data_IF_725911963055
#
_entry.id   IF_725911963055
#
_cell.length_a   1.000
_cell.length_b   1.000
_cell.length_c   1.000
_cell.angle_alpha   90.00
_cell.angle_beta   90.00
_cell.angle_gamma   90.00
#
_symmetry.space_group_name_H-M   'P 1'
#
loop_
_entity.id
_entity.type
_entity.pdbx_description
1 polymer ?
#
# COMPACT_ATOMS: atom_id res chain seq x y z
N UNK A 1 -22.27 15.57 -23.97
CA UNK A 1 -22.81 15.28 -22.29
C UNK A 1 -21.77 14.91 -21.89
N UNK A 2 -20.58 14.67 -22.26
CA UNK A 2 -18.95 14.25 -22.00
C UNK A 2 -17.78 15.19 -20.79
N UNK A 3 -18.51 16.63 -20.53
CA UNK A 3 -17.72 18.15 -20.58
C UNK A 3 -18.01 17.68 -18.86
N UNK A 4 -19.40 17.51 -18.30
CA UNK A 4 -19.76 18.01 -16.90
C UNK A 4 -18.88 16.81 -16.22
N UNK A 5 -18.60 15.37 -16.62
CA UNK A 5 -18.47 14.24 -15.46
C UNK A 5 -17.10 14.36 -15.67
N UNK A 6 -16.47 15.44 -16.65
CA UNK A 6 -15.01 15.45 -16.13
C UNK A 6 -14.27 16.48 -15.15
N UNK A 7 -15.31 17.55 -14.83
CA UNK A 7 -15.10 18.43 -14.34
C UNK A 7 -15.17 18.00 -12.91
N UNK A 8 -16.41 17.10 -12.72
CA UNK A 8 -16.83 16.66 -11.21
C UNK A 8 -15.75 15.90 -10.71
N UNK A 9 -15.25 14.84 -10.97
CA UNK A 9 -14.01 14.08 -10.76
C UNK A 9 -12.95 14.95 -10.37
N UNK A 10 -12.79 16.20 -10.80
CA UNK A 10 -11.84 16.92 -10.10
C UNK A 10 -12.14 17.84 -8.28
N UNK A 11 -13.44 17.45 -8.04
CA UNK A 11 -13.80 18.59 -7.17
C UNK A 11 -14.08 17.64 -5.76
N UNK A 12 -14.01 16.27 -6.14
CA UNK A 12 -14.18 15.08 -5.03
C UNK A 12 -13.67 14.31 -4.59
N UNK A 13 -12.84 14.78 -3.70
CA UNK A 13 -11.74 13.22 -3.55
C UNK A 13 -12.03 12.32 -3.37
N UNK A 14 -12.03 11.16 -4.07
CA UNK A 14 -12.41 9.57 -3.68
C UNK A 14 -11.33 8.87 -2.42
N UNK A 15 -12.06 8.04 -1.68
CA UNK A 15 -11.85 7.27 -0.49
C UNK A 15 -11.34 6.11 -1.47
N UNK A 16 -9.85 6.26 -1.27
CA UNK A 16 -9.22 4.21 -1.93
C UNK A 16 -9.01 3.98 -0.56
N UNK A 17 -8.74 2.51 -0.89
CA UNK A 17 -8.68 1.70 -0.15
C UNK A 17 -7.45 0.94 -0.65
N UNK A 18 -6.57 0.32 0.22
CA UNK A 18 -5.07 -0.41 -0.22
C UNK A 18 -5.43 -1.40 1.13
N UNK A 19 -5.25 -2.84 0.44
CA UNK A 19 -5.54 -4.33 0.93
C UNK A 19 -4.47 -5.05 0.77
N UNK A 20 -3.60 -5.47 1.57
CA UNK A 20 -2.81 -6.56 0.77
C UNK A 20 -3.92 -7.92 1.03
N UNK A 21 -3.85 -8.69 0.13
CA UNK A 21 -4.30 -9.97 0.08
C UNK A 21 -3.86 -11.22 0.93
N UNK A 22 -4.78 -12.19 1.85
CA UNK A 22 -3.97 -13.37 2.47
C UNK A 22 -5.72 -14.05 2.49
N UNK A 23 -5.65 -14.72 3.75
CA UNK A 23 -6.65 -15.97 3.73
C UNK A 23 -7.72 -15.23 4.67
N UNK A 24 -7.78 -13.63 4.34
CA UNK A 24 -8.84 -12.97 5.38
C UNK A 24 -10.00 -12.08 3.96
N UNK A 25 -10.81 -12.29 3.85
CA UNK A 25 -11.92 -11.79 3.35
C UNK A 25 -13.34 -10.90 3.92
N UNK A 26 -13.62 -10.87 5.11
CA UNK A 26 -14.40 -9.85 5.71
C UNK A 26 -13.54 -8.48 6.09
N UNK A 27 -12.65 -8.42 6.49
CA UNK A 27 -11.88 -7.33 6.95
C UNK A 27 -11.23 -6.50 5.83
N UNK A 28 -11.46 -6.89 5.00
CA UNK A 28 -11.31 -6.47 3.44
C UNK A 28 -13.01 -5.61 3.16
N UNK A 29 -13.82 -6.25 3.02
CA UNK A 29 -15.15 -6.24 2.31
C UNK A 29 -15.61 -5.49 3.53
N UNK A 30 -15.87 -5.94 4.72
CA UNK A 30 -16.58 -5.08 5.57
C UNK A 30 -15.67 -3.70 6.29
N UNK A 31 -14.69 -3.43 5.90
CA UNK A 31 -13.79 -2.55 6.40
C UNK A 31 -13.99 -1.20 4.85
N UNK A 32 -13.97 -1.64 4.17
CA UNK A 32 -13.94 -0.90 2.45
C UNK A 32 -15.69 -0.40 2.77
N UNK A 33 -17.08 -1.13 3.25
CA UNK A 33 -18.24 -0.83 2.88
C UNK A 33 -18.44 0.32 4.07
N UNK A 34 -18.12 -0.18 5.16
CA UNK A 34 -18.30 0.60 6.82
C UNK A 34 -17.66 2.02 6.04
N UNK A 35 -16.27 2.26 5.76
CA UNK A 35 -15.57 3.74 5.56
C UNK A 35 -16.19 4.24 4.00
N UNK A 36 -17.01 3.45 3.44
CA UNK A 36 -17.55 4.71 2.02
C UNK A 36 -16.28 4.48 0.85
N UNK A 37 -15.26 3.23 1.05
CA UNK A 37 -14.88 3.15 -0.67
C UNK A 37 -15.29 3.23 -1.52
N UNK A 38 -14.39 4.05 -2.41
CA UNK A 38 -14.68 4.50 -3.97
C UNK A 38 -14.04 3.21 -4.29
N UNK A 39 -12.99 3.24 -4.33
CA UNK A 39 -12.34 2.00 -4.86
C UNK A 39 -11.25 1.47 -3.63
N UNK A 40 -10.95 0.01 -4.19
CA UNK A 40 -10.19 -0.35 -3.21
C UNK A 40 -9.13 -1.49 -4.29
N UNK A 41 -7.63 -0.80 -3.97
CA UNK A 41 -6.49 -1.75 -4.65
C UNK A 41 -6.82 -2.99 -3.88
N UNK A 42 -6.14 -3.66 -4.69
CA UNK A 42 -5.59 -5.04 -3.27
C UNK A 42 -4.38 -5.82 -3.98
N UNK A 43 -3.18 -5.79 -2.93
CA UNK A 43 -2.10 -6.73 -3.43
C UNK A 43 -1.85 -7.43 -3.11
N UNK A 44 -1.54 -8.83 -4.06
CA UNK A 44 -1.38 -9.86 -4.27
C UNK A 44 -0.32 -10.13 -4.66
N UNK A 45 0.27 -11.58 -4.37
CA UNK A 45 1.15 -12.36 -4.38
C UNK A 45 1.47 -12.08 -5.84
N UNK A 46 2.93 -11.70 -6.55
CA UNK A 46 3.54 -12.03 -7.62
C UNK A 46 3.99 -13.04 -7.89
N UNK A 47 3.44 -14.46 -7.83
CA UNK A 47 3.61 -15.62 -8.06
C UNK A 47 2.28 -16.58 -8.07
N UNK A 48 2.18 -16.26 -9.22
CA UNK A 48 0.58 -16.62 -9.44
C UNK A 48 -0.04 -18.36 -9.60
N UNK A 49 1.33 -18.62 -9.43
CA UNK A 49 1.27 -20.27 -9.53
C UNK A 49 0.99 -20.71 -8.12
N UNK A 50 1.61 -20.52 -7.40
CA UNK A 50 2.05 -20.75 -5.47
C UNK A 50 0.77 -19.50 -4.99
N UNK A 51 -0.09 -18.72 -5.67
CA UNK A 51 -1.18 -17.88 -4.92
C UNK A 51 -2.03 -18.94 -4.21
N UNK A 52 -1.75 -19.22 -3.30
CA UNK A 52 -2.78 -19.93 -1.88
C UNK A 52 -3.85 -18.81 -1.69
N UNK A 53 -3.90 -17.37 -1.93
CA UNK A 53 -4.63 -16.42 -1.61
C UNK A 53 -6.00 -15.74 -3.04
N UNK A 54 -5.26 -16.77 -4.06
CA UNK A 54 -6.47 -16.68 -5.38
C UNK A 54 -7.74 -16.58 -4.82
N UNK A 55 -8.29 -17.21 -4.37
CA UNK A 55 -9.68 -17.46 -4.49
C UNK A 55 -10.13 -16.95 -3.51
N UNK A 56 -9.53 -16.27 -2.18
CA UNK A 56 -10.07 -15.23 -1.29
C UNK A 56 -9.82 -14.12 -1.88
N UNK A 57 -9.09 -13.13 -2.69
CA UNK A 57 -9.48 -12.07 -3.92
C UNK A 57 -9.69 -12.36 -4.77
N UNK A 58 -10.44 -13.38 -5.46
CA UNK A 58 -11.58 -13.90 -6.04
C UNK A 58 -13.24 -13.81 -5.60
N UNK A 59 -12.91 -13.59 -4.43
CA UNK A 59 -14.26 -13.83 -3.19
C UNK A 59 -14.12 -12.29 -3.17
N UNK A 60 -13.46 -11.53 -2.83
CA UNK A 60 -13.15 -10.22 -2.00
C UNK A 60 -13.75 -8.96 -3.57
N UNK A 61 -13.17 -9.48 -4.43
CA UNK A 61 -13.55 -8.76 -5.80
C UNK A 61 -15.11 -8.78 -6.57
N UNK A 62 -15.66 -9.96 -6.20
CA UNK A 62 -16.95 -10.52 -6.62
C UNK A 62 -17.63 -9.55 -5.15
N UNK A 63 -17.63 -9.88 -4.00
CA UNK A 63 -18.52 -8.95 -2.86
C UNK A 63 -18.19 -7.38 -2.86
N UNK A 64 -17.33 -6.97 -3.29
CA UNK A 64 -16.86 -5.64 -3.59
C UNK A 64 -17.80 -5.10 -4.90
N UNK A 65 -17.25 -5.65 -6.17
CA UNK A 65 -18.42 -6.08 -7.24
C UNK A 65 -20.31 -5.63 -6.68
N UNK A 66 -20.57 -6.52 -5.95
CA UNK A 66 -21.86 -6.35 -5.44
C UNK A 66 -22.45 -5.27 -4.70
N UNK A 67 -21.18 -4.02 -4.47
CA UNK A 67 -21.20 -3.36 -3.40
C UNK A 67 -21.28 -2.10 -4.06
N UNK A 68 -21.26 -1.99 -5.09
CA UNK A 68 -21.00 -0.97 -6.20
C UNK A 68 -19.24 -0.16 -5.85
N UNK A 69 -18.55 -1.02 -5.44
CA UNK A 69 -16.93 -0.65 -5.34
C UNK A 69 -16.44 -1.28 -6.04
N UNK A 70 -15.48 -0.38 -6.90
CA UNK A 70 -14.41 -0.76 -8.01
C UNK A 70 -13.34 -1.21 -6.89
N UNK A 71 -12.89 -2.23 -7.76
CA UNK A 71 -11.49 -3.17 -7.71
C UNK A 71 -10.05 -2.80 -8.64
N UNK A 72 -8.81 -2.36 -8.39
CA UNK A 72 -7.67 -2.66 -8.87
C UNK A 72 -6.90 -3.57 -8.01
N UNK A 73 -5.84 -4.42 -8.91
CA UNK A 73 -4.63 -5.35 -8.40
C UNK A 73 -3.40 -4.92 -8.61
N UNK A 74 -2.55 -5.23 -7.57
CA UNK A 74 -1.15 -4.79 -8.03
C UNK A 74 -0.75 -6.09 -7.39
N UNK A 75 0.87 -6.49 -8.16
CA UNK A 75 1.48 -7.55 -7.15
C UNK A 75 2.66 -7.20 -6.71
N UNK A 76 3.00 -7.67 -5.49
CA UNK A 76 4.46 -7.69 -5.08
C UNK A 76 4.42 -8.78 -4.08
N UNK A 77 5.88 -9.40 -3.90
CA UNK A 77 6.35 -10.76 -3.54
C UNK A 77 6.26 -10.32 -1.98
N UNK A 78 5.40 -11.19 -1.46
CA UNK A 78 4.59 -11.43 0.22
C UNK A 78 5.66 -11.76 1.15
N UNK A 79 6.85 -12.02 0.50
CA UNK A 79 7.94 -12.76 1.49
C UNK A 79 9.16 -11.49 1.44
N UNK A 80 8.90 -10.23 0.77
CA UNK A 80 10.00 -9.40 0.50
C UNK A 80 9.64 -8.14 1.28
N UNK A 81 9.90 -7.44 1.85
CA UNK A 81 9.49 -6.24 2.66
C UNK A 81 9.82 -5.04 1.51
N UNK A 82 10.66 -5.04 0.76
CA UNK A 82 10.69 -3.61 -0.07
C UNK A 82 9.82 -3.69 -1.42
N UNK A 83 9.62 -4.88 -1.75
CA UNK A 83 8.78 -4.86 -2.96
C UNK A 83 6.88 -4.67 -2.58
N UNK A 84 6.79 -5.01 -1.43
CA UNK A 84 5.59 -4.19 -0.95
C UNK A 84 5.49 -2.74 -0.27
N UNK A 85 6.48 -2.16 -0.05
CA UNK A 85 6.63 -0.81 0.29
C UNK A 85 6.46 -0.17 -0.60
N UNK A 86 7.16 -0.60 -2.15
CA UNK A 86 7.15 -0.06 -3.35
C UNK A 86 5.99 -0.39 -4.13
N UNK A 87 5.08 -1.35 -3.97
CA UNK A 87 3.82 -1.28 -4.40
C UNK A 87 2.96 -0.12 -3.72
N UNK A 88 2.91 -0.40 -2.38
CA UNK A 88 1.56 0.73 -1.79
C UNK A 88 2.04 1.95 -1.74
N UNK A 89 3.35 2.21 -1.95
CA UNK A 89 4.16 3.73 -2.51
C UNK A 89 3.79 4.37 -3.59
N UNK A 90 3.51 3.25 -4.90
CA UNK A 90 3.46 3.39 -6.39
C UNK A 90 1.73 4.30 -5.87
N UNK A 91 0.55 3.14 -5.39
CA UNK A 91 -0.53 3.25 -5.30
C UNK A 91 -0.59 4.84 -4.64
N UNK A 92 -0.24 4.91 -3.63
CA UNK A 92 -0.34 6.14 -3.00
C UNK A 92 0.12 7.16 -4.03
N UNK A 93 1.16 7.06 -4.80
CA UNK A 93 1.51 8.28 -5.47
C UNK A 93 0.69 8.25 -6.70
N UNK A 94 -0.13 7.41 -7.13
CA UNK A 94 -1.44 7.17 -8.01
C UNK A 94 -2.31 7.78 -7.95
N UNK A 95 -2.92 7.75 -6.36
CA UNK A 95 -3.97 8.14 -5.77
C UNK A 95 -4.27 9.34 -5.08
N UNK A 96 -2.60 10.43 -4.92
CA UNK A 96 -2.48 11.31 -4.48
C UNK A 96 -3.27 12.24 -4.37
N UNK A 97 -4.47 12.55 -5.21
CA UNK A 97 -5.37 13.74 -5.04
C UNK A 97 -6.39 13.01 -4.41
N UNK A 98 -6.26 11.81 -3.75
CA UNK A 98 -7.42 11.39 -2.91
C UNK A 98 -7.17 11.04 -1.45
N UNK A 99 -8.14 10.73 -0.79
CA UNK A 99 -7.90 10.09 0.68
C UNK A 99 -7.85 8.85 0.73
N UNK A 100 -6.72 8.52 0.99
CA UNK A 100 -6.34 7.05 0.91
C UNK A 100 -6.32 6.47 2.38
N UNK A 101 -6.80 5.10 2.48
CA UNK A 101 -6.67 4.32 3.94
C UNK A 101 -5.97 3.06 3.65
N UNK A 102 -5.08 2.80 4.14
CA UNK A 102 -4.14 1.79 4.18
C UNK A 102 -4.43 0.58 5.35
N UNK A 103 -5.07 -0.21 4.36
CA UNK A 103 -5.59 -1.79 5.94
C UNK A 103 -4.25 -2.58 5.80
N UNK A 104 -3.71 -2.38 7.10
CA UNK A 104 -2.51 -3.34 7.69
C UNK A 104 -3.33 -4.14 8.62
N UNK A 105 -4.41 -5.04 8.74
CA UNK A 105 -4.76 -5.89 9.09
C UNK A 105 -4.81 -7.00 8.73
N UNK A 106 -4.63 -7.11 7.63
CA UNK A 106 -4.70 -8.22 6.35
C UNK A 106 -3.35 -8.64 5.71
N UNK A 107 -3.30 -9.65 4.81
CA UNK A 107 -1.99 -10.31 4.89
C UNK A 107 -1.10 -10.79 6.08
N UNK A 108 0.33 -10.85 5.84
CA UNK A 108 1.31 -11.52 6.73
C UNK A 108 1.75 -10.51 7.13
N UNK A 109 2.77 -10.00 8.44
CA UNK A 109 3.47 -9.11 9.46
C UNK A 109 4.15 -8.16 8.63
N UNK A 110 4.73 -8.97 7.37
CA UNK A 110 5.59 -8.50 6.99
C UNK A 110 4.75 -6.90 5.86
N UNK A 111 3.51 -7.88 5.52
CA UNK A 111 2.56 -6.87 4.98
C UNK A 111 2.27 -5.69 5.97
N UNK A 112 1.63 -5.67 7.23
CA UNK A 112 1.36 -5.03 7.93
C UNK A 112 2.61 -3.89 7.74
N UNK A 113 4.28 -4.04 8.40
CA UNK A 113 4.96 -3.82 8.56
C UNK A 113 5.13 -2.93 7.52
N UNK A 114 5.35 -3.48 5.76
CA UNK A 114 5.53 -2.53 4.55
C UNK A 114 4.20 -1.53 4.28
N UNK A 115 3.41 -2.05 4.66
CA UNK A 115 1.92 -1.06 4.74
C UNK A 115 2.52 0.64 5.68
N UNK A 116 2.61 0.09 6.59
CA UNK A 116 3.05 1.18 7.88
C UNK A 116 4.09 1.62 7.22
N UNK A 117 5.15 1.44 6.93
CA UNK A 117 6.40 1.88 6.55
C UNK A 117 6.08 3.15 5.05
N UNK A 118 5.66 2.52 4.43
CA UNK A 118 5.14 3.41 2.77
C UNK A 118 4.29 4.27 3.51
N UNK A 119 3.24 4.19 4.78
CA UNK A 119 2.63 5.32 4.95
C UNK A 119 3.29 6.35 5.59
N UNK A 120 4.48 5.99 6.00
CA UNK A 120 5.48 6.88 7.17
C UNK A 120 6.09 7.67 5.95
N UNK A 121 6.50 7.34 4.58
CA UNK A 121 7.05 8.28 3.56
C UNK A 121 6.77 9.47 2.99
N UNK A 122 5.59 9.46 3.55
CA UNK A 122 5.22 10.51 2.62
C UNK A 122 4.33 11.46 3.69
N UNK A 123 4.74 12.81 3.41
CA UNK A 123 4.10 14.10 4.79
C UNK A 123 2.92 14.11 5.01
N UNK A 124 2.07 13.68 4.06
CA UNK A 124 0.17 14.04 3.59
C UNK A 124 -0.57 13.28 4.74
N UNK A 125 -0.32 13.40 6.02
CA UNK A 125 -1.39 13.18 7.05
C UNK A 125 -2.61 13.41 6.81
N UNK A 126 -2.89 14.42 6.41
CA UNK A 126 -4.51 14.84 6.01
C UNK A 126 -5.14 13.69 4.73
N UNK A 127 -4.14 13.15 4.22
CA UNK A 127 -4.71 12.39 2.78
C UNK A 127 -4.79 10.63 3.34
N UNK A 128 -3.60 10.10 4.21
CA UNK A 128 -3.10 8.92 4.36
C UNK A 128 -3.35 8.45 5.69
N UNK A 129 -4.17 7.52 5.63
CA UNK A 129 -4.53 7.07 6.86
C UNK A 129 -4.54 5.28 7.18
N UNK A 130 -3.44 5.03 7.48
CA UNK A 130 -3.25 3.60 7.63
C UNK A 130 -4.18 3.09 8.73
N UNK A 131 -5.11 1.78 9.16
CA UNK A 131 -6.15 1.77 9.70
C UNK A 131 -6.16 -0.11 9.91
N UNK A 132 -6.14 -0.35 11.34
CA UNK A 132 -6.39 -1.81 11.75
C UNK A 132 -7.81 -1.82 11.86
N UNK A 133 -8.13 -3.03 11.53
CA UNK A 133 -9.57 -3.65 11.37
C UNK A 133 -9.75 -4.51 12.08
N UNK A 134 -9.92 -4.70 13.46
CA UNK A 134 -9.93 -6.01 14.72
C UNK A 134 -11.18 -6.89 13.69
N UNK A 135 -10.51 -7.92 13.97
CA UNK A 135 -12.08 -9.19 13.53
C UNK A 135 -12.47 -9.42 14.63
N UNK A 136 -13.80 -9.59 14.47
CA UNK A 136 -14.84 -10.11 15.49
C UNK A 136 -14.72 -11.77 16.26
N UNK A 137 -14.47 -12.17 15.51
CA UNK A 137 -13.84 -13.81 15.68
C UNK A 137 -12.60 -14.34 14.82
N UNK A 138 -11.63 -15.07 15.83
CA UNK A 138 -10.82 -15.95 15.04
C UNK A 138 -11.01 -17.11 15.75
N UNK A 139 -11.95 -17.94 14.94
CA UNK A 139 -11.61 -19.46 15.03
C UNK A 139 -10.23 -20.28 15.01
N UNK A 140 -10.70 -21.50 15.45
CA UNK A 140 -9.66 -22.05 15.31
C UNK A 140 -9.14 -23.01 14.16
N UNK A 141 -7.94 -22.28 13.43
CA UNK A 141 -7.09 -22.61 11.83
C UNK A 141 -7.43 -24.00 12.04
N UNK A 142 -8.75 -24.68 11.23
CA UNK A 142 -8.74 -26.12 10.81
C UNK A 142 -8.37 -26.39 9.25
N UNK A 143 -7.97 -25.29 8.74
CA UNK A 143 -7.11 -25.62 7.26
C UNK A 143 -7.96 -24.96 6.43
N UNK A 144 -9.24 -25.09 6.36
CA UNK A 144 -10.30 -24.32 5.73
C UNK A 144 -10.98 -22.73 6.29
N UNK A 145 -11.45 -22.40 4.89
CA UNK A 145 -12.07 -21.27 5.37
C UNK A 145 -10.79 -20.05 5.41
N UNK A 146 -11.72 -18.63 6.09
CA UNK A 146 -10.68 -17.80 6.36
C UNK A 146 -10.38 -17.27 7.81
N UNK A 147 -8.98 -16.85 8.28
CA UNK A 147 -8.66 -17.30 8.95
C UNK A 147 -9.10 -16.31 10.54
N UNK A 148 -10.11 -15.17 9.82
CA UNK A 148 -10.72 -14.37 10.92
C UNK A 148 -12.20 -14.50 10.33
N UNK A 149 -13.61 -13.88 10.97
CA UNK A 149 -14.28 -13.33 10.33
C UNK A 149 -15.15 -12.17 11.61
N UNK A 150 -15.49 -11.56 10.75
CA UNK A 150 -16.33 -9.88 10.68
C UNK A 150 -15.72 -8.80 10.72
N UNK A 151 -15.62 -7.78 11.35
CA UNK A 151 -15.07 -6.56 12.01
C UNK A 151 -15.96 -6.17 13.13
N UNK A 152 -15.52 -5.84 14.26
CA UNK A 152 -16.01 -5.57 15.42
C UNK A 152 -15.52 -3.99 15.26
N UNK A 153 -14.29 -3.62 15.23
CA UNK A 153 -13.89 -1.86 15.76
C UNK A 153 -12.67 -2.05 14.11
N UNK A 154 -12.99 -0.03 14.08
CA UNK A 154 -11.62 0.06 12.92
C UNK A 154 -10.67 0.96 13.82
N UNK A 155 -9.46 0.42 14.20
CA UNK A 155 -8.78 1.41 14.70
C UNK A 155 -8.03 2.26 13.70
N UNK A 156 -7.52 3.26 13.56
CA UNK A 156 -6.76 4.52 13.48
C UNK A 156 -5.54 4.23 13.35
N UNK A 157 -4.62 4.03 13.06
CA UNK A 157 -3.05 4.34 13.41
C UNK A 157 -2.17 5.42 13.29
N UNK A 158 -1.74 6.20 14.37
CA UNK A 158 -0.82 7.06 14.08
C UNK A 158 0.52 6.97 13.07
N UNK A 159 0.41 7.89 12.56
CA UNK A 159 1.87 8.09 11.19
C UNK A 159 2.70 8.76 11.89
N UNK A 160 4.03 8.70 11.87
CA UNK A 160 5.08 9.38 12.21
C UNK A 160 5.87 9.57 10.64
N UNK A 161 6.25 10.82 10.22
CA UNK A 161 6.94 10.93 9.38
C UNK A 161 8.91 10.40 9.41
N UNK A 162 9.23 9.44 8.59
CA UNK A 162 10.37 8.70 8.19
C UNK A 162 11.27 10.34 7.79
N UNK A 163 12.41 10.81 8.07
CA UNK A 163 13.18 11.92 7.60
C UNK A 163 13.69 10.59 6.05
N UNK A 164 13.48 11.67 5.01
CA UNK A 164 14.12 11.32 3.14
C UNK A 164 15.45 11.86 3.75
N UNK A 165 16.48 11.12 3.20
CA UNK A 165 17.66 11.60 3.14
C UNK A 165 17.90 12.98 2.17
N UNK A 166 18.32 13.89 2.06
CA UNK A 166 18.35 15.43 1.61
C UNK A 166 18.80 14.27 0.37
N UNK A 167 18.41 15.21 -0.74
CA UNK A 167 18.97 14.54 -2.50
C UNK A 167 20.39 14.74 -2.43
N UNK A 168 21.18 15.86 -2.19
CA UNK A 168 22.86 15.60 -2.07
C UNK A 168 23.20 14.47 -1.40
N UNK A 169 22.67 13.60 -0.75
CA UNK A 169 23.23 12.84 0.20
C UNK A 169 22.74 11.43 -0.86
N UNK A 170 21.52 10.99 -1.27
CA UNK A 170 20.57 10.14 -1.98
C UNK A 170 21.59 10.09 -3.55
N UNK A 171 21.95 10.81 -4.04
CA UNK A 171 22.93 11.26 -4.83
C UNK A 171 24.50 10.99 -4.36
N UNK A 172 24.75 11.05 -3.69
CA UNK A 172 26.03 10.97 -3.47
C UNK A 172 26.29 9.04 -3.18
N UNK A 173 25.22 8.71 -2.53
CA UNK A 173 25.18 7.14 -2.35
C UNK A 173 25.16 6.65 -3.91
N UNK A 174 24.70 7.12 -4.84
CA UNK A 174 24.36 6.48 -5.97
C UNK A 174 25.40 7.25 -6.74
N UNK A 175 26.56 7.33 -6.19
CA UNK A 175 27.94 7.67 -7.07
C UNK A 175 28.76 6.49 -6.50
N UNK A 176 28.64 6.39 -4.83
CA UNK A 176 29.30 5.37 -4.68
C UNK A 176 29.03 3.93 -4.78
N UNK A 177 27.73 3.86 -4.88
CA UNK A 177 26.96 2.53 -6.01
C UNK A 177 27.74 2.31 -7.36
N UNK A 178 27.57 2.89 -7.79
CA UNK A 178 27.84 2.99 -9.24
C UNK A 178 29.78 2.97 -9.32
N UNK A 179 30.11 3.68 -8.36
CA UNK A 179 31.58 3.07 -8.29
C UNK A 179 32.07 1.96 -7.77
N UNK A 180 31.25 0.79 -7.79
CA UNK A 180 31.09 -0.28 -7.00
C UNK A 180 31.40 -0.28 -5.34
N UNK A 181 30.54 0.61 -4.67
CA UNK A 181 30.40 0.40 -3.16
C UNK A 181 31.80 1.33 -2.74
N UNK A 182 32.72 1.60 -3.30
CA UNK A 182 33.76 2.28 -2.92
C UNK A 182 34.39 3.14 -3.88
N UNK A 183 34.76 4.80 -3.36
CA UNK A 183 35.09 6.23 -4.01
C UNK A 183 36.36 6.63 -3.02
N UNK A 184 36.97 7.01 -3.86
CA UNK A 184 38.09 8.27 -3.31
C UNK A 184 36.96 9.14 -3.26
N UNK A 185 37.41 10.38 -1.42
CA UNK A 185 36.53 11.56 -1.96
C UNK A 185 36.64 12.56 -2.64
N UNK A 186 38.08 12.35 -3.25
CA UNK A 186 38.74 13.23 -4.80
C UNK A 186 37.77 12.75 -5.68
N UNK A 187 37.77 11.85 -6.25
CA UNK A 187 36.65 10.94 -7.50
C UNK A 187 34.92 11.35 -7.05
N UNK A 188 34.94 11.19 -5.74
CA UNK A 188 33.17 11.11 -5.27
C UNK A 188 33.19 13.06 -5.96
N UNK A 189 34.13 14.05 -5.39
CA UNK A 189 33.71 15.57 -5.52
C UNK A 189 33.76 15.46 -7.06
N UNK A 190 34.76 15.10 -7.81
CA UNK A 190 34.65 15.05 -9.12
C UNK A 190 33.01 14.76 -9.91
N UNK A 191 32.84 13.60 -9.45
CA UNK A 191 31.57 13.24 -10.19
C UNK A 191 29.99 13.75 -9.75
N UNK A 192 30.37 14.44 -8.68
CA UNK A 192 29.12 15.20 -8.19
C UNK A 192 29.46 16.46 -8.68
N UNK A 193 30.18 16.92 -8.87
CA UNK A 193 30.54 18.47 -9.69
C UNK A 193 29.77 18.44 -10.78
N UNK A 194 29.91 16.88 -11.85
CA UNK A 194 29.48 16.73 -13.05
C UNK A 194 28.00 16.84 -13.42
N UNK A 195 27.78 15.91 -11.84
CA UNK A 195 26.28 15.38 -11.97
C UNK A 195 25.49 16.91 -11.56
N UNK A 196 26.18 18.06 -11.75
CA UNK A 196 25.57 19.35 -10.37
C UNK A 196 24.66 18.84 -9.43
N UNK A 197 25.38 18.27 -8.62
CA UNK A 197 24.72 18.11 -7.06
C UNK A 197 25.04 19.28 -6.19
N UNK A 198 26.29 19.49 -6.24
CA UNK A 198 27.10 20.29 -5.29
C UNK A 198 27.73 21.47 -6.61
#
# INVERSE_FOLDING_TARGET
>A
MHTVDTIMKDIVNLRIHIAPVAFEVDRIVISAVRMKADKVWLIAHDNVTDDKSLKYRQKIEKLLKKKGIKTEVTYANRLRLFPIIKAVTEIIFKERKNDIYVNVATGSKIHAIGCMMACMLFDDRDKIHPFYAQAEKYPEYEGTGQETYGVSEIHSLPTYRIGTPKRELLEAMRIIKDAGGRIQKKKMAEEAEKRKII
#
